data_IF_907043921046
#
_entry.id   IF_907043921046
#
_cell.length_a   1.000
_cell.length_b   1.000
_cell.length_c   1.000
_cell.angle_alpha   90.00
_cell.angle_beta   90.00
_cell.angle_gamma   90.00
#
_symmetry.space_group_name_H-M   'P 1'
#
loop_
_entity.id
_entity.type
_entity.pdbx_description
1 polymer ?
#
# COMPACT_ATOMS: atom_id res chain seq x y z
N UNK A 1 9.36 1.49 38.62
CA UNK A 1 9.17 0.42 37.62
C UNK A 1 9.05 1.38 36.68
N UNK A 2 9.46 0.53 35.33
CA UNK A 2 9.46 0.68 34.01
C UNK A 2 7.29 0.08 33.78
N UNK A 3 6.72 0.81 32.89
CA UNK A 3 5.76 0.15 32.99
C UNK A 3 5.31 -0.09 31.04
N UNK A 4 4.64 -1.21 30.70
CA UNK A 4 4.43 -1.68 29.58
C UNK A 4 4.68 -1.50 28.81
N UNK A 5 3.67 0.55 28.64
CA UNK A 5 3.74 1.79 28.10
C UNK A 5 4.67 2.13 27.49
N UNK A 6 5.88 2.50 28.25
CA UNK A 6 7.15 3.03 28.54
C UNK A 6 8.00 2.32 27.96
N UNK A 7 7.86 1.09 27.58
CA UNK A 7 8.52 -0.34 26.92
C UNK A 7 8.43 0.00 25.67
N UNK A 8 7.23 0.59 24.95
CA UNK A 8 6.80 0.71 23.72
C UNK A 8 6.76 1.76 23.66
N UNK A 9 6.83 2.77 24.39
CA UNK A 9 7.64 4.72 23.47
C UNK A 9 8.85 4.21 23.24
N UNK A 10 9.33 3.32 24.45
CA UNK A 10 10.76 3.39 23.97
C UNK A 10 11.59 2.53 23.13
N UNK A 11 10.71 1.41 22.24
CA UNK A 11 10.69 0.95 21.15
C UNK A 11 10.20 1.50 20.09
N UNK A 12 9.26 2.19 20.27
CA UNK A 12 9.02 3.22 18.53
C UNK A 12 9.93 4.33 18.74
N UNK A 13 10.50 5.19 19.88
CA UNK A 13 11.16 6.23 19.71
C UNK A 13 13.04 5.29 19.14
N UNK A 14 13.13 4.23 19.38
CA UNK A 14 14.46 3.75 18.84
C UNK A 14 14.17 3.37 17.66
N UNK A 15 12.93 2.37 17.03
CA UNK A 15 12.87 2.94 15.51
C UNK A 15 12.62 4.20 14.74
N UNK A 16 12.29 5.06 15.24
CA UNK A 16 11.96 6.21 14.25
C UNK A 16 13.88 6.77 14.65
N UNK A 17 14.72 6.90 15.21
CA UNK A 17 15.95 7.42 15.42
C UNK A 17 16.68 6.55 14.39
N UNK A 18 16.47 5.24 14.47
CA UNK A 18 16.88 4.09 13.25
C UNK A 18 16.84 4.31 11.63
N UNK A 19 15.65 5.00 11.41
CA UNK A 19 14.88 5.63 10.72
C UNK A 19 15.97 7.19 10.39
N UNK A 20 15.80 7.69 11.05
CA UNK A 20 16.73 9.09 10.52
C UNK A 20 18.23 8.92 10.69
N UNK A 21 18.58 7.79 11.53
CA UNK A 21 20.03 7.43 11.28
C UNK A 21 20.30 7.22 9.74
N UNK A 22 19.73 6.54 9.08
CA UNK A 22 19.54 6.17 7.77
C UNK A 22 19.22 7.63 6.62
N UNK A 23 18.38 8.25 7.08
CA UNK A 23 17.68 9.81 6.11
C UNK A 23 19.00 10.04 6.18
N UNK A 24 20.00 10.76 7.59
CA UNK A 24 21.00 11.67 7.84
C UNK A 24 22.05 10.85 6.85
N UNK A 25 22.15 9.66 6.98
CA UNK A 25 23.20 9.25 6.37
C UNK A 25 23.16 9.02 4.73
N UNK A 26 22.06 9.44 4.08
CA UNK A 26 21.39 10.00 2.57
C UNK A 26 21.28 11.83 2.31
N UNK A 27 21.67 12.50 3.71
CA UNK A 27 22.11 13.71 3.74
C UNK A 27 20.62 14.37 3.27
N UNK A 28 19.61 13.68 3.84
CA UNK A 28 18.20 14.36 3.92
C UNK A 28 17.81 14.94 5.10
N UNK A 29 17.90 14.82 6.09
CA UNK A 29 18.12 16.05 7.44
C UNK A 29 19.58 15.86 7.78
N UNK A 30 19.34 17.15 8.63
CA UNK A 30 20.69 17.97 9.23
C UNK A 30 21.06 17.04 10.75
N UNK A 31 22.16 17.41 10.92
CA UNK A 31 22.78 16.61 12.01
C UNK A 31 22.09 17.62 13.32
N UNK A 32 21.80 18.87 13.53
CA UNK A 32 21.25 19.28 14.86
C UNK A 32 19.60 18.72 15.12
N UNK A 33 18.75 17.74 13.67
CA UNK A 33 17.67 17.13 13.98
C UNK A 33 17.69 15.86 14.39
N UNK A 34 18.76 15.18 13.73
CA UNK A 34 19.27 13.90 14.56
C UNK A 34 19.59 13.71 15.83
N UNK A 35 20.28 14.78 16.22
CA UNK A 35 20.41 15.16 17.91
C UNK A 35 19.14 15.12 18.62
N UNK A 36 18.52 16.14 18.43
CA UNK A 36 17.10 15.70 18.62
C UNK A 36 16.70 14.95 19.11
N UNK A 37 16.53 14.24 18.26
CA UNK A 37 16.08 12.89 17.81
C UNK A 37 16.87 11.62 19.46
N UNK A 38 18.09 11.60 19.10
CA UNK A 38 18.62 10.76 19.99
C UNK A 38 18.82 11.29 21.22
N UNK A 39 18.52 12.51 21.93
CA UNK A 39 17.96 13.22 22.93
C UNK A 39 16.78 12.66 23.42
N UNK A 40 15.69 12.76 22.50
CA UNK A 40 14.43 11.93 22.99
C UNK A 40 14.71 10.48 23.63
N UNK A 41 15.26 9.67 22.29
CA UNK A 41 15.40 8.28 22.76
C UNK A 41 16.42 8.41 24.30
N UNK A 42 17.37 9.04 24.79
CA UNK A 42 17.93 9.51 26.03
C UNK A 42 16.87 9.54 26.87
N UNK A 43 16.20 10.74 27.03
CA UNK A 43 15.12 11.17 27.68
C UNK A 43 14.14 9.55 28.36
N UNK A 44 14.09 8.89 27.14
CA UNK A 44 13.14 7.55 27.66
C UNK A 44 14.14 6.48 28.23
N UNK A 45 15.12 6.74 28.14
CA UNK A 45 16.29 6.01 28.93
C UNK A 45 16.53 6.22 30.95
N UNK A 46 16.51 7.50 30.61
CA UNK A 46 16.02 8.00 32.12
C UNK A 46 14.79 8.64 32.39
N UNK A 47 14.22 7.16 33.28
CA UNK A 47 12.94 7.51 34.47
C UNK A 47 11.73 8.33 34.66
N UNK A 48 12.77 10.08 34.62
CA UNK A 48 12.02 10.99 34.68
C UNK A 48 11.67 11.38 33.48
N UNK A 49 10.50 11.10 32.58
CA UNK A 49 9.64 12.16 31.77
C UNK A 49 8.16 12.47 32.02
N UNK A 50 7.42 13.09 32.35
CA UNK A 50 5.90 13.74 32.31
C UNK A 50 5.78 14.56 30.93
N UNK A 51 5.12 13.70 30.07
CA UNK A 51 5.10 14.61 29.04
C UNK A 51 4.14 15.86 29.00
N UNK A 52 4.79 16.87 28.71
CA UNK A 52 3.93 17.90 28.06
C UNK A 52 2.67 17.82 26.99
N UNK A 53 1.68 18.19 27.27
CA UNK A 53 0.75 17.84 26.27
C UNK A 53 0.68 18.57 25.46
N UNK A 54 1.31 18.45 24.23
CA UNK A 54 1.05 19.29 22.93
C UNK A 54 -0.76 18.91 22.60
N UNK A 55 -1.61 20.38 22.22
CA UNK A 55 -2.81 20.37 22.30
C UNK A 55 -2.87 19.98 20.62
N UNK A 56 -3.90 18.77 20.33
CA UNK A 56 -4.14 18.42 19.16
C UNK A 56 -4.33 19.78 18.54
N UNK A 57 -3.88 20.02 16.97
CA UNK A 57 -4.95 21.12 16.06
C UNK A 57 -5.84 19.73 15.37
N UNK A 58 -7.16 20.03 15.67
CA UNK A 58 -7.80 19.49 14.43
C UNK A 58 -7.55 19.65 12.76
N UNK A 59 -7.87 18.20 12.64
CA UNK A 59 -7.37 18.52 10.87
C UNK A 59 -9.17 18.49 10.46
N UNK A 60 -9.37 18.86 9.89
CA UNK A 60 -10.96 19.23 9.24
C UNK A 60 -10.90 18.25 7.54
N UNK A 61 -10.99 16.86 7.56
CA UNK A 61 -11.64 16.31 6.02
C UNK A 61 -12.37 16.62 5.92
N UNK A 62 -12.96 17.20 4.58
CA UNK A 62 -14.00 17.67 3.90
C UNK A 62 -14.47 16.06 3.61
N UNK A 63 -16.07 15.98 3.77
CA UNK A 63 -16.59 15.13 3.22
C UNK A 63 -17.50 15.54 2.16
N UNK A 64 -16.98 15.32 0.93
CA UNK A 64 -18.03 15.15 -0.26
C UNK A 64 -18.91 14.34 -0.45
N UNK A 65 -20.38 14.64 -0.23
CA UNK A 65 -21.20 14.10 -0.70
C UNK A 65 -21.45 14.05 -2.31
N UNK A 66 -21.24 12.66 -3.13
CA UNK A 66 -21.39 12.37 -4.52
C UNK A 66 -22.96 11.15 -4.79
N UNK A 67 -23.98 11.57 -4.69
CA UNK A 67 -24.74 11.13 -5.13
C UNK A 67 -24.47 9.83 -6.20
N UNK A 68 -24.90 8.51 -5.78
CA UNK A 68 -24.53 7.07 -6.67
C UNK A 68 -25.94 6.73 -7.06
N UNK A 69 -25.83 6.36 -8.55
CA UNK A 69 -26.43 5.45 -9.43
C UNK A 69 -26.32 3.92 -8.75
N UNK A 70 -27.02 3.12 -8.77
CA UNK A 70 -27.00 1.68 -8.19
C UNK A 70 -26.77 0.75 -9.27
N UNK A 71 -25.74 0.55 -9.86
CA UNK A 71 -25.74 -0.22 -10.99
C UNK A 71 -25.58 -1.75 -11.09
N UNK A 72 -26.29 -3.19 -11.52
CA UNK A 72 -26.67 -4.24 -10.83
C UNK A 72 -25.35 -5.09 -11.44
N UNK A 73 -25.44 -5.98 -11.22
CA UNK A 73 -24.54 -7.34 -11.76
C UNK A 73 -24.25 -7.93 -12.89
N UNK A 74 -25.71 -7.25 -13.95
CA UNK A 74 -25.70 -7.29 -15.50
C UNK A 74 -24.62 -6.56 -16.35
N UNK A 75 -24.29 -5.26 -15.33
CA UNK A 75 -23.31 -4.42 -16.08
C UNK A 75 -21.81 -4.67 -15.94
N UNK A 76 -21.78 -5.76 -15.36
CA UNK A 76 -20.13 -6.07 -15.69
C UNK A 76 -19.37 -6.70 -16.49
N UNK A 77 -20.32 -7.12 -17.50
CA UNK A 77 -19.38 -7.91 -18.91
C UNK A 77 -19.53 -6.34 -19.61
N UNK A 78 -20.08 -5.47 -19.83
CA UNK A 78 -19.75 -4.50 -20.72
C UNK A 78 -18.74 -3.67 -20.45
N UNK A 79 -18.36 -3.65 -18.99
CA UNK A 79 -17.46 -2.95 -18.80
C UNK A 79 -16.04 -3.51 -18.64
N UNK A 80 -16.05 -5.21 -18.87
CA UNK A 80 -14.73 -5.67 -18.76
C UNK A 80 -14.55 -5.73 -20.21
N UNK A 81 -15.49 -6.14 -21.17
CA UNK A 81 -15.44 -5.41 -22.66
C UNK A 81 -15.25 -3.99 -22.81
N UNK A 82 -15.34 -3.54 -22.45
CA UNK A 82 -14.92 -1.91 -23.16
C UNK A 82 -13.22 -1.89 -22.52
N UNK A 83 -12.57 -2.40 -21.07
CA UNK A 83 -11.51 -2.29 -21.12
C UNK A 83 -10.59 -2.93 -21.52
N UNK A 84 -11.32 -4.07 -22.06
CA UNK A 84 -10.38 -5.04 -23.14
C UNK A 84 -10.40 -4.40 -24.64
N UNK A 85 -11.45 -3.95 -25.28
CA UNK A 85 -11.14 -2.89 -26.47
C UNK A 85 -9.94 -2.13 -26.08
N UNK A 86 -9.73 -0.86 -25.45
CA UNK A 86 -8.94 -0.16 -24.71
C UNK A 86 -7.26 -0.87 -24.43
N UNK A 87 -7.25 -2.12 -23.97
CA UNK A 87 -6.00 -2.63 -23.87
C UNK A 87 -5.84 -3.42 -25.50
N UNK A 88 -6.75 -3.73 -26.11
CA UNK A 88 -6.59 -3.89 -27.74
C UNK A 88 -5.84 -3.01 -28.58
N UNK A 89 -6.71 -1.56 -28.18
CA UNK A 89 -6.20 -0.60 -29.07
C UNK A 89 -4.57 0.20 -28.57
N UNK A 90 -4.64 -0.21 -27.42
CA UNK A 90 -3.20 0.47 -26.98
C UNK A 90 -1.89 -0.52 -27.48
N UNK A 91 -2.58 -1.88 -27.85
CA UNK A 91 -1.54 -2.67 -27.97
C UNK A 91 -1.10 -2.31 -29.63
N UNK A 92 -2.27 -2.09 -29.96
CA UNK A 92 -2.09 -2.19 -32.18
C UNK A 92 -1.32 -0.66 -32.05
N UNK A 93 -1.46 0.39 -31.46
CA UNK A 93 -0.57 1.99 -31.38
C UNK A 93 0.65 1.77 -31.03
N UNK A 94 1.09 0.08 -29.92
CA UNK A 94 2.43 0.48 -29.02
C UNK A 94 3.07 -0.48 -30.86
N UNK A 95 2.50 -1.48 -30.85
CA UNK A 95 3.06 -2.37 -32.17
C UNK A 95 3.14 -1.40 -33.31
N UNK A 96 1.97 -0.52 -33.89
CA UNK A 96 2.15 0.72 -35.46
C UNK A 96 3.26 1.19 -34.86
N UNK A 97 4.34 2.10 -33.98
CA UNK A 97 4.98 2.53 -33.35
C UNK A 97 6.16 1.34 -33.26
N UNK A 98 6.24 0.66 -32.39
CA UNK A 98 7.29 -0.55 -32.80
C UNK A 98 7.63 -0.57 -33.98
N UNK A 99 6.81 -0.61 -35.42
CA UNK A 99 7.57 -0.92 -36.55
C UNK A 99 7.71 0.30 -37.61
N UNK A 100 6.83 1.09 -37.08
CA UNK A 100 7.66 2.80 -37.67
C UNK A 100 8.90 2.85 -36.80
N UNK A 101 9.56 2.49 -35.44
CA UNK A 101 10.76 2.58 -35.13
C UNK A 101 12.06 1.55 -35.97
N UNK A 102 11.11 0.54 -35.91
CA UNK A 102 12.27 -0.76 -37.11
C UNK A 102 12.26 -0.35 -38.58
N UNK A 103 11.34 0.16 -39.25
CA UNK A 103 11.62 0.50 -40.71
C UNK A 103 12.30 2.21 -40.73
N UNK A 104 12.73 2.44 -39.63
CA UNK A 104 13.71 4.11 -39.63
C UNK A 104 15.14 3.71 -40.03
N UNK A 105 15.82 4.15 -40.65
CA UNK A 105 17.18 4.21 -40.83
C UNK A 105 17.67 4.53 -38.98
N UNK A 106 18.70 3.55 -38.91
CA UNK A 106 19.41 3.16 -37.78
C UNK A 106 20.37 4.43 -37.30
N UNK A 107 20.67 5.98 -38.34
CA UNK A 107 21.17 6.89 -38.22
C UNK A 107 21.15 7.81 -37.53
N UNK A 108 19.21 7.94 -37.28
CA UNK A 108 18.53 8.65 -37.24
C UNK A 108 18.33 8.39 -35.44
N UNK A 109 18.21 9.43 -34.56
CA UNK A 109 18.32 9.21 -32.78
C UNK A 109 16.42 9.34 -32.79
N UNK A 110 15.48 8.90 -32.73
CA UNK A 110 14.39 9.21 -32.55
C UNK A 110 13.79 8.50 -31.07
N UNK A 111 14.86 9.82 -29.94
CA UNK A 111 14.25 9.85 -28.79
C UNK A 111 13.09 9.92 -28.21
N UNK A 112 11.87 10.70 -28.74
CA UNK A 112 10.47 10.68 -29.11
C UNK A 112 9.51 9.92 -29.45
N UNK A 113 9.97 9.36 -30.09
CA UNK A 113 9.30 7.89 -30.51
C UNK A 113 9.51 6.54 -29.61
N UNK A 114 11.14 6.65 -29.24
CA UNK A 114 11.21 5.69 -28.00
C UNK A 114 10.37 6.05 -26.19
N UNK A 115 9.87 7.26 -26.28
CA UNK A 115 9.10 8.03 -25.35
C UNK A 115 7.98 7.39 -25.74
N UNK A 116 7.44 7.94 -26.76
CA UNK A 116 5.69 7.55 -26.53
C UNK A 116 5.53 5.80 -26.91
N UNK A 117 6.78 4.73 -27.43
CA UNK A 117 6.43 3.80 -27.44
C UNK A 117 6.43 3.24 -25.42
N UNK A 118 7.72 3.95 -24.63
CA UNK A 118 7.23 3.66 -23.64
C UNK A 118 6.27 4.25 -23.14
N UNK A 119 5.63 5.59 -22.97
CA UNK A 119 4.52 5.54 -22.25
C UNK A 119 3.46 4.66 -22.47
N UNK A 120 3.18 4.43 -24.12
CA UNK A 120 2.19 3.37 -24.42
C UNK A 120 1.81 2.01 -24.03
N UNK A 121 3.48 1.66 -23.16
CA UNK A 121 3.49 0.53 -22.60
C UNK A 121 3.08 0.83 -21.16
N UNK A 122 3.47 2.13 -20.51
CA UNK A 122 2.92 1.99 -19.10
C UNK A 122 1.40 1.88 -19.07
N UNK A 123 0.36 2.73 -19.73
CA UNK A 123 -0.65 2.96 -20.17
C UNK A 123 -0.98 1.76 -20.57
N UNK A 124 -0.52 0.61 -21.56
CA UNK A 124 -1.03 -0.32 -21.78
C UNK A 124 -1.15 -1.64 -20.16
N UNK A 125 -0.13 -1.29 -19.73
CA UNK A 125 0.32 -2.38 -18.11
C UNK A 125 -0.87 -1.44 -16.99
N UNK A 126 -1.57 -0.43 -17.25
CA UNK A 126 -2.19 0.38 -16.16
C UNK A 126 -3.63 -0.66 -16.44
N UNK A 127 -3.78 -0.26 -17.70
CA UNK A 127 -5.35 -0.77 -18.22
C UNK A 127 -4.97 -3.19 -17.93
N UNK A 128 -4.23 -3.31 -18.22
CA UNK A 128 -4.47 -4.45 -17.80
C UNK A 128 -3.88 -4.80 -16.60
N UNK A 129 -3.65 -4.31 -15.92
CA UNK A 129 -3.80 -4.05 -14.11
C UNK A 129 -5.29 -3.97 -14.03
N UNK A 130 -5.91 -3.04 -14.20
CA UNK A 130 -7.23 -2.15 -14.32
C UNK A 130 -8.43 -3.49 -15.03
N UNK A 131 -8.13 -4.07 -15.80
CA UNK A 131 -8.89 -5.44 -16.03
C UNK A 131 -8.75 -6.42 -14.81
N UNK A 132 -7.14 -6.75 -14.91
CA UNK A 132 -7.42 -7.51 -13.73
C UNK A 132 -7.85 -7.99 -12.18
N UNK A 133 -7.91 -5.91 -12.10
CA UNK A 133 -8.56 -5.95 -10.61
C UNK A 133 -10.12 -6.03 -10.97
N UNK A 134 -10.60 -5.49 -12.01
CA UNK A 134 -12.15 -5.27 -12.09
C UNK A 134 -12.22 -6.86 -12.07
N UNK A 135 -11.88 -7.92 -12.89
CA UNK A 135 -12.34 -9.17 -13.23
C UNK A 135 -11.81 -10.42 -12.04
N UNK A 136 -10.95 -9.81 -11.08
CA UNK A 136 -10.82 -10.59 -9.56
C UNK A 136 -12.10 -9.67 -8.41
N UNK A 137 -12.18 -8.65 -8.61
CA UNK A 137 -12.82 -7.67 -7.72
C UNK A 137 -14.26 -7.64 -7.36
N UNK A 138 -14.78 -7.82 -8.85
CA UNK A 138 -15.62 -7.35 -9.67
C UNK A 138 -16.28 -6.04 -9.37
N UNK A 139 -16.05 -5.06 -10.64
CA UNK A 139 -16.48 -3.64 -10.62
C UNK A 139 -15.33 -2.69 -9.80
N UNK A 140 -15.15 -1.87 -10.65
CA UNK A 140 -14.07 -0.53 -9.71
C UNK A 140 -14.48 -0.03 -8.74
N UNK A 141 -13.52 0.05 -7.58
CA UNK A 141 -13.94 0.80 -6.50
C UNK A 141 -15.52 1.08 -5.91
N UNK A 142 -15.90 -0.01 -5.59
CA UNK A 142 -16.81 0.15 -4.95
C UNK A 142 -15.94 -0.22 -3.60
N UNK A 143 -16.34 0.77 -2.78
CA UNK A 143 -15.76 0.36 -1.00
C UNK A 143 -17.18 -0.77 -0.91
N UNK A 144 -16.18 -1.83 -0.84
CA UNK A 144 -17.10 -2.86 -0.31
C UNK A 144 -16.93 -3.06 1.40
N UNK A 145 -18.50 -2.14 1.72
CA UNK A 145 -18.60 -2.13 2.93
C UNK A 145 -19.39 -3.32 2.86
N UNK A 146 -18.50 -4.63 2.87
CA UNK A 146 -18.24 -5.56 2.78
C UNK A 146 -17.78 -5.96 4.46
N UNK A 147 -18.13 -5.63 5.56
CA UNK A 147 -17.45 -6.41 6.84
C UNK A 147 -17.07 -7.99 6.49
N UNK A 148 -16.23 -8.29 5.59
CA UNK A 148 -16.16 -9.56 5.10
C UNK A 148 -16.17 -10.00 6.74
N UNK A 149 -17.06 -10.71 7.59
CA UNK A 149 -17.08 -11.17 8.39
C UNK A 149 -15.78 -12.93 8.19
N UNK A 150 -14.99 -12.15 8.29
CA UNK A 150 -14.05 -13.72 8.11
C UNK A 150 -13.91 -14.46 8.93
N UNK A 151 -14.80 -15.80 9.04
CA UNK A 151 -15.60 -16.75 9.27
C UNK A 151 -14.01 -17.62 9.43
N UNK A 152 -12.92 -16.82 10.65
CA UNK A 152 -11.98 -17.85 10.26
C UNK A 152 -12.18 -19.11 11.26
N UNK A 153 -11.88 -20.25 10.55
CA UNK A 153 -11.56 -21.45 11.45
C UNK A 153 -10.50 -21.39 12.34
N UNK A 154 -10.19 -21.10 13.48
CA UNK A 154 -9.42 -20.56 14.59
C UNK A 154 -9.17 -21.73 14.95
N UNK A 155 -8.15 -22.34 14.93
CA UNK A 155 -7.34 -23.62 15.73
C UNK A 155 -7.56 -23.48 17.77
N UNK A 156 -8.19 -24.33 18.22
CA UNK A 156 -8.33 -24.19 19.84
C UNK A 156 -7.10 -24.59 20.69
N UNK A 157 -5.47 -24.59 20.14
CA UNK A 157 -4.40 -24.74 20.36
C UNK A 157 -3.90 -23.17 20.25
N UNK A 158 -3.06 -23.03 21.46
CA UNK A 158 -2.23 -22.21 21.73
C UNK A 158 -1.24 -21.91 20.74
N UNK A 159 -0.32 -23.22 20.79
CA UNK A 159 0.82 -23.44 19.84
C UNK A 159 0.22 -23.22 18.23
N UNK A 160 -0.97 -23.61 18.14
CA UNK A 160 -1.01 -23.50 16.34
C UNK A 160 -1.12 -22.09 16.41
N UNK A 161 -2.25 -21.27 17.47
CA UNK A 161 -2.59 -20.30 17.28
C UNK A 161 -1.32 -19.01 16.76
N UNK A 162 -0.27 -18.94 17.74
CA UNK A 162 0.95 -18.78 17.70
C UNK A 162 1.66 -18.94 16.30
N UNK A 163 1.68 -20.11 15.92
CA UNK A 163 2.21 -20.42 14.55
C UNK A 163 1.39 -19.00 12.80
N UNK A 164 0.15 -19.65 13.43
CA UNK A 164 -0.95 -18.87 12.42
C UNK A 164 -0.83 -17.35 12.49
N UNK A 165 -0.72 -16.66 13.64
CA UNK A 165 -0.28 -14.82 13.72
C UNK A 165 1.52 -15.16 13.38
N UNK A 166 2.53 -15.70 13.52
CA UNK A 166 3.27 -15.86 12.75
C UNK A 166 3.02 -15.71 11.15
N UNK A 167 2.76 -16.55 10.54
CA UNK A 167 2.73 -16.55 9.37
C UNK A 167 1.81 -15.39 8.56
N UNK A 168 0.91 -14.83 9.45
CA UNK A 168 0.23 -13.48 8.99
C UNK A 168 0.67 -12.11 9.15
N UNK A 169 1.89 -12.35 9.79
CA UNK A 169 2.54 -10.98 10.42
C UNK A 169 3.67 -11.39 9.32
N UNK A 170 4.31 -12.66 9.01
CA UNK A 170 5.39 -12.68 7.58
C UNK A 170 4.73 -12.35 6.35
N UNK A 171 3.83 -12.28 5.82
CA UNK A 171 2.79 -12.03 4.96
C UNK A 171 1.87 -10.61 5.10
N UNK A 172 1.77 -9.87 5.80
CA UNK A 172 1.38 -8.82 6.35
C UNK A 172 2.60 -7.66 5.80
N UNK A 173 3.95 -8.41 6.17
CA UNK A 173 4.98 -7.27 6.08
C UNK A 173 5.24 -7.59 4.65
N UNK A 174 5.36 -8.65 3.99
CA UNK A 174 5.58 -8.97 2.33
C UNK A 174 4.56 -7.67 1.84
N UNK A 175 2.69 -7.80 2.02
CA UNK A 175 1.92 -7.12 1.40
C UNK A 175 2.08 -5.66 1.54
N UNK A 176 3.05 -5.22 2.59
CA UNK A 176 3.19 -3.48 2.83
C UNK A 176 4.39 -3.37 1.99
N UNK A 177 5.28 -4.47 1.54
CA UNK A 177 6.47 -4.11 0.81
C UNK A 177 6.08 -4.26 -0.82
N UNK A 178 4.90 -4.73 -0.88
CA UNK A 178 4.43 -5.24 -1.94
C UNK A 178 3.55 -3.76 -2.20
N UNK A 179 3.04 -3.24 -1.37
CA UNK A 179 1.90 -1.99 -1.10
C UNK A 179 2.98 -0.67 -1.80
N UNK A 180 4.24 -0.50 -1.02
CA UNK A 180 5.53 0.53 -1.70
C UNK A 180 5.66 0.18 -2.91
N UNK A 181 5.90 -0.61 -3.48
CA UNK A 181 6.37 -0.99 -4.64
C UNK A 181 5.63 -0.92 -6.25
N UNK A 182 4.00 -0.80 -5.51
CA UNK A 182 2.57 -0.78 -6.34
C UNK A 182 2.48 0.51 -7.14
N UNK A 183 2.68 0.25 -8.07
CA UNK A 183 2.24 1.57 -9.04
C UNK A 183 1.04 2.24 -9.17
N UNK A 184 0.20 0.96 -9.54
CA UNK A 184 -0.86 1.43 -10.35
C UNK A 184 -2.10 1.13 -8.92
N UNK A 185 -2.86 1.97 -9.32
CA UNK A 185 -4.09 2.29 -8.10
C UNK A 185 -4.84 1.14 -7.96
N UNK A 186 -4.96 0.32 -8.23
CA UNK A 186 -5.70 -1.08 -8.72
C UNK A 186 -5.08 -1.92 -7.85
N UNK A 187 -3.54 -2.17 -8.19
CA UNK A 187 -2.62 -2.27 -6.99
C UNK A 187 -2.40 -2.31 -5.48
N UNK A 188 -2.41 -1.06 -5.34
CA UNK A 188 -2.37 -0.14 -4.26
C UNK A 188 -3.54 -0.70 -3.28
N UNK A 189 -5.11 -0.61 -3.86
CA UNK A 189 -6.10 -1.05 -3.32
C UNK A 189 -6.06 -2.55 -3.11
N UNK A 190 -5.86 -3.43 -4.06
CA UNK A 190 -5.69 -4.85 -3.88
C UNK A 190 -4.98 -4.79 -2.69
N UNK A 191 -3.67 -4.71 -2.30
CA UNK A 191 -2.74 -4.84 -1.44
C UNK A 191 -2.70 -4.16 -0.17
N UNK A 192 -3.73 -3.04 0.11
CA UNK A 192 -4.09 -2.00 0.64
C UNK A 192 -5.69 -3.27 1.59
N UNK A 193 -6.05 -3.84 0.69
CA UNK A 193 -7.13 -4.91 1.21
C UNK A 193 -6.92 -5.91 1.91
N UNK A 194 -5.71 -6.60 1.47
CA UNK A 194 -4.83 -7.88 1.87
C UNK A 194 -4.21 -7.71 3.32
N UNK A 195 -3.63 -6.06 3.76
CA UNK A 195 -3.58 -6.03 4.73
C UNK A 195 -4.37 -5.70 5.78
N UNK A 196 -4.99 -4.78 5.43
CA UNK A 196 -6.64 -4.44 6.40
C UNK A 196 -6.81 -6.33 6.94
N UNK A 197 -7.03 -6.99 5.93
CA UNK A 197 -7.61 -8.68 6.12
C UNK A 197 -6.61 -9.52 6.91
N UNK A 198 -4.91 -9.04 7.18
CA UNK A 198 -4.56 -9.83 7.75
C UNK A 198 -3.99 -8.84 8.98
N UNK A 199 -4.51 -7.37 9.22
CA UNK A 199 -4.30 -6.93 10.80
C UNK A 199 -5.72 -7.57 11.39
N UNK A 200 -6.98 -7.37 11.08
CA UNK A 200 -7.75 -8.08 11.65
C UNK A 200 -7.80 -9.42 11.94
N UNK A 201 -7.14 -10.49 11.16
CA UNK A 201 -6.94 -11.87 11.44
C UNK A 201 -6.21 -11.95 12.67
N UNK A 202 -5.31 -10.96 12.64
CA UNK A 202 -4.07 -11.18 13.78
C UNK A 202 -4.67 -10.47 15.22
N UNK A 203 -5.88 -9.41 14.73
CA UNK A 203 -6.66 -8.52 16.23
C UNK A 203 -7.37 -10.21 16.83
N UNK A 204 -8.08 -10.69 15.58
CA UNK A 204 -9.01 -11.77 16.05
C UNK A 204 -8.02 -12.85 17.12
N UNK A 205 -6.82 -13.07 16.36
CA UNK A 205 -5.92 -14.47 16.86
C UNK A 205 -5.51 -13.52 18.13
N UNK A 206 -4.92 -12.39 18.68
CA UNK A 206 -4.92 -11.83 19.84
C UNK A 206 -5.84 -11.52 20.82
N UNK A 207 -6.76 -11.75 20.34
CA UNK A 207 -7.89 -11.69 21.56
C UNK A 207 -8.61 -12.71 21.99
N UNK A 208 -7.90 -13.99 21.38
CA UNK A 208 -7.74 -15.44 21.58
C UNK A 208 -6.84 -16.08 22.74
N UNK A 209 -5.52 -15.43 22.46
CA UNK A 209 -4.29 -15.42 23.24
C UNK A 209 -4.06 -15.31 24.52
N UNK A 210 -4.72 -13.58 24.36
CA UNK A 210 -4.69 -12.96 25.56
C UNK A 210 -5.42 -13.41 26.58
#
# INVERSE_FOLDING_TARGET
MITKEHLKQRMIASAILERMQAEYDQDLIDLPTLENQRSIVKSYATTNFEPEVIKQIPVETPVDDLIEESITKDDVNPLLAGIQKQISQLDQLKTKKINELRNMPRDICQVELVQEIKQLREDYLSKVDEYHYARVHGVAVQETKEETIVTLDLPTDRLELNRKMLNIRTNLSKYRGYLKAAKTPAKKAHYSKLISQAEIQINLISSKIG
#
